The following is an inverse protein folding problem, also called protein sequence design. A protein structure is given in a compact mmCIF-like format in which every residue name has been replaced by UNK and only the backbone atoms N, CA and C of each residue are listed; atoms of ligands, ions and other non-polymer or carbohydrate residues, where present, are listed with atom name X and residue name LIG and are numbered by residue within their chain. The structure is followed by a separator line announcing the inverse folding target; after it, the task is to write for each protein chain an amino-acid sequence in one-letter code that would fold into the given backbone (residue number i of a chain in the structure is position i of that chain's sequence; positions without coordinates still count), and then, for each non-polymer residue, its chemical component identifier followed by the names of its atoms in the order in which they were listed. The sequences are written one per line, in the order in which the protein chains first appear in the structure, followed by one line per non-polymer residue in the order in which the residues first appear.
data_IF_847036232681
#
_entry.id   IF_847036232681
#
_cell.length_a   1.000
_cell.length_b   1.000
_cell.length_c   1.000
_cell.angle_alpha   90.00
_cell.angle_beta   90.00
_cell.angle_gamma   90.00
#
_symmetry.space_group_name_H-M   'P 1'
#
loop_
_entity.id
_entity.type
_entity.pdbx_description
1 polymer ?
#
# COMPACT_ATOMS: atom_id res chain seq x y z
N UNK A 1 26.46 -27.47 38.76
CA UNK A 1 26.17 -26.62 37.90
C UNK A 1 25.31 -25.24 38.92
N UNK A 2 24.56 -25.98 39.51
CA UNK A 2 23.23 -25.40 40.74
C UNK A 2 23.42 -24.27 41.55
N UNK A 3 24.56 -24.65 42.12
CA UNK A 3 25.63 -23.96 43.02
C UNK A 3 25.79 -22.09 42.65
N UNK A 4 26.38 -21.98 41.85
CA UNK A 4 26.65 -21.18 40.77
C UNK A 4 25.55 -19.90 40.76
N UNK A 5 24.12 -20.63 39.98
CA UNK A 5 22.74 -19.96 40.02
C UNK A 5 22.14 -19.50 41.24
N UNK A 6 22.79 -19.82 42.41
CA UNK A 6 21.92 -19.54 43.74
C UNK A 6 22.70 -18.84 44.44
N UNK A 7 24.37 -18.60 43.96
CA UNK A 7 25.11 -17.58 44.49
C UNK A 7 24.81 -16.12 43.26
N UNK A 8 24.27 -16.25 42.46
CA UNK A 8 24.57 -14.90 41.73
C UNK A 8 23.61 -14.03 41.85
N UNK A 9 24.48 -12.34 41.79
CA UNK A 9 23.98 -11.35 42.30
C UNK A 9 22.75 -11.17 40.91
N UNK A 10 22.60 -11.56 39.82
CA UNK A 10 22.07 -10.81 39.17
C UNK A 10 20.02 -11.34 39.24
N UNK A 11 19.32 -10.50 38.76
CA UNK A 11 18.24 -10.47 39.28
C UNK A 11 16.88 -11.35 38.54
N UNK A 12 17.66 -12.58 37.82
CA UNK A 12 16.80 -13.59 37.70
C UNK A 12 17.21 -14.82 38.42
N UNK A 13 18.50 -14.64 38.71
CA UNK A 13 19.10 -15.66 39.70
C UNK A 13 18.33 -15.82 40.35
N UNK A 14 17.91 -13.98 41.56
CA UNK A 14 17.60 -13.40 42.54
C UNK A 14 16.08 -14.45 42.64
N UNK A 15 14.84 -14.01 41.66
CA UNK A 15 13.55 -14.42 41.09
C UNK A 15 13.86 -16.24 41.36
N UNK A 16 14.82 -16.74 40.74
CA UNK A 16 14.85 -18.46 40.59
C UNK A 16 15.05 -18.53 41.85
N UNK A 17 16.27 -18.44 43.14
CA UNK A 17 16.58 -18.59 44.01
C UNK A 17 15.37 -18.88 44.86
N UNK A 18 14.44 -17.52 44.86
CA UNK A 18 13.30 -17.06 45.37
C UNK A 18 12.24 -18.04 45.14
N UNK A 19 12.04 -18.46 44.12
CA UNK A 19 11.08 -19.49 43.55
C UNK A 19 11.25 -20.93 44.00
N UNK A 20 12.69 -21.16 44.23
CA UNK A 20 13.16 -23.15 44.52
C UNK A 20 12.93 -22.77 45.88
N UNK A 21 13.18 -21.89 46.31
CA UNK A 21 13.47 -22.01 47.96
C UNK A 21 11.55 -21.96 48.78
N UNK A 22 10.70 -20.49 47.42
CA UNK A 22 9.34 -20.10 48.63
C UNK A 22 8.33 -21.43 47.78
N UNK A 23 8.42 -21.94 46.86
CA UNK A 23 7.49 -22.68 45.98
C UNK A 23 8.09 -24.23 46.08
N UNK A 24 9.43 -24.40 45.05
CA UNK A 24 9.87 -25.59 44.74
C UNK A 24 10.38 -26.84 46.43
N UNK A 25 10.55 -25.99 46.90
CA UNK A 25 11.69 -27.00 48.06
C UNK A 25 10.42 -26.99 48.88
N UNK A 26 9.27 -26.42 49.43
CA UNK A 26 8.38 -26.61 50.25
C UNK A 26 7.25 -27.84 49.75
N UNK A 27 6.77 -27.64 48.86
CA UNK A 27 6.17 -28.37 48.25
C UNK A 27 6.79 -29.79 47.59
N UNK A 28 8.38 -30.46 47.46
CA UNK A 28 8.78 -31.64 47.90
C UNK A 28 8.61 -32.39 48.61
N UNK A 29 9.10 -31.01 49.73
CA UNK A 29 8.92 -31.64 50.94
C UNK A 29 7.78 -32.09 51.79
N UNK A 30 6.70 -31.27 50.76
CA UNK A 30 5.24 -32.20 51.39
C UNK A 30 4.75 -33.07 51.03
N UNK A 31 5.23 -33.43 49.34
CA UNK A 31 4.06 -34.35 48.30
C UNK A 31 5.18 -35.59 48.26
N UNK A 32 6.25 -35.06 48.22
CA UNK A 32 7.66 -36.40 48.17
C UNK A 32 8.16 -35.67 46.37
N UNK A 33 7.54 -34.72 45.99
CA UNK A 33 8.06 -34.32 44.45
C UNK A 33 7.60 -32.98 44.00
N UNK A 34 8.15 -32.46 42.96
CA UNK A 34 7.55 -30.80 42.56
C UNK A 34 6.30 -31.52 41.22
N UNK A 35 5.66 -31.23 40.93
CA UNK A 35 4.32 -31.19 40.17
C UNK A 35 4.05 -30.04 39.42
N UNK A 36 4.57 -29.65 38.30
CA UNK A 36 3.92 -28.20 37.38
C UNK A 36 2.42 -28.44 37.58
N UNK A 37 1.42 -27.95 38.08
CA UNK A 37 -0.15 -27.77 37.80
C UNK A 37 -0.14 -27.99 36.40
N UNK A 38 -0.59 -29.08 35.83
CA UNK A 38 -1.27 -29.31 34.69
C UNK A 38 -2.59 -28.55 34.30
N UNK A 39 -2.51 -27.83 32.94
CA UNK A 39 -3.61 -27.21 32.97
C UNK A 39 -4.88 -28.34 32.11
N UNK A 40 -5.72 -27.40 32.97
CA UNK A 40 -7.39 -28.55 33.14
C UNK A 40 -7.65 -28.59 31.40
N UNK A 41 -8.21 -29.57 30.60
CA UNK A 41 -8.93 -29.67 29.78
C UNK A 41 -9.35 -28.16 29.10
N UNK A 42 -10.24 -27.77 29.78
CA UNK A 42 -10.81 -26.56 29.82
C UNK A 42 -9.97 -25.26 29.84
N UNK A 43 -9.13 -25.75 30.64
CA UNK A 43 -8.11 -24.47 31.01
C UNK A 43 -7.00 -24.00 29.53
N UNK A 44 -6.81 -25.07 28.91
CA UNK A 44 -6.08 -25.50 27.45
C UNK A 44 -7.23 -25.03 26.38
N UNK A 45 -8.51 -25.44 26.49
CA UNK A 45 -9.20 -24.68 25.23
C UNK A 45 -9.13 -23.76 25.26
N UNK A 46 -9.48 -22.73 26.40
CA UNK A 46 -9.19 -21.55 26.23
C UNK A 46 -8.10 -20.84 25.77
N UNK A 47 -6.51 -21.43 26.13
CA UNK A 47 -5.81 -20.67 25.64
C UNK A 47 -5.32 -21.02 24.26
N UNK A 48 -6.01 -22.40 23.75
CA UNK A 48 -5.77 -22.51 22.26
C UNK A 48 -7.25 -21.08 21.59
N UNK A 49 -7.99 -21.36 21.86
CA UNK A 49 -9.07 -19.96 21.48
C UNK A 49 -8.88 -18.65 21.66
N UNK A 50 -8.05 -18.29 22.55
CA UNK A 50 -7.72 -16.95 22.83
C UNK A 50 -6.18 -16.68 21.42
N UNK A 51 -5.71 -18.04 21.53
CA UNK A 51 -4.51 -17.65 20.32
C UNK A 51 -5.43 -17.87 19.19
N UNK A 52 -6.10 -18.88 18.67
CA UNK A 52 -6.63 -18.09 17.74
C UNK A 52 -7.32 -16.96 17.03
N UNK A 53 -7.72 -16.40 18.37
CA UNK A 53 -8.23 -15.14 18.06
C UNK A 53 -7.21 -13.91 18.04
N UNK A 54 -5.88 -14.20 18.50
CA UNK A 54 -5.09 -13.65 18.35
C UNK A 54 -4.27 -13.46 16.44
N UNK A 55 -3.88 -14.46 16.49
CA UNK A 55 -4.04 -14.78 15.29
C UNK A 55 -4.75 -14.58 13.52
N UNK A 56 -6.30 -14.49 14.58
CA UNK A 56 -6.95 -13.83 13.13
C UNK A 56 -6.87 -12.67 13.33
N UNK A 57 -6.69 -11.99 14.33
CA UNK A 57 -6.65 -10.42 14.18
C UNK A 57 -5.06 -9.82 13.13
N UNK A 58 -4.34 -10.83 13.94
CA UNK A 58 -3.10 -10.39 13.02
C UNK A 58 -3.33 -10.81 11.64
N UNK A 59 -3.80 -11.75 11.20
CA UNK A 59 -3.95 -11.77 9.63
C UNK A 59 -4.88 -11.06 9.03
N UNK A 60 -6.02 -10.77 9.15
CA UNK A 60 -7.06 -9.18 9.32
C UNK A 60 -5.94 -8.08 8.94
N UNK A 61 -5.56 -7.43 9.94
CA UNK A 61 -4.37 -6.52 10.12
C UNK A 61 -3.45 -7.01 9.20
N UNK A 62 -2.92 -8.15 8.32
CA UNK A 62 -2.02 -8.22 7.29
C UNK A 62 -2.44 -8.22 6.15
N UNK A 63 -3.97 -8.65 6.27
CA UNK A 63 -4.54 -8.44 4.46
C UNK A 63 -4.84 -7.23 4.64
N UNK A 64 -5.11 -6.43 5.58
CA UNK A 64 -5.44 -4.68 5.01
C UNK A 64 -4.03 -4.02 4.92
N UNK A 65 -3.19 -4.29 5.49
CA UNK A 65 -1.82 -3.84 4.39
C UNK A 65 -1.22 -4.43 3.68
N UNK A 66 -1.42 -5.45 2.87
CA UNK A 66 -1.37 -6.22 1.25
C UNK A 66 -2.31 -5.17 0.35
N UNK A 67 -3.68 -5.21 0.67
CA UNK A 67 -4.40 -4.18 0.09
C UNK A 67 -4.10 -2.71 -0.32
N UNK A 68 -3.11 -2.18 0.95
CA UNK A 68 -2.92 -0.82 1.02
C UNK A 68 -2.29 -0.88 0.47
N UNK A 69 -0.88 -1.78 0.55
CA UNK A 69 0.48 -2.46 -0.66
C UNK A 69 0.20 -1.92 -1.51
N UNK A 70 -0.46 -3.34 -2.65
CA UNK A 70 -0.96 -3.61 -3.57
C UNK A 70 -1.92 -2.28 -4.47
N UNK A 71 -2.74 -1.59 -3.79
CA UNK A 71 -2.96 -0.36 -4.32
C UNK A 71 -2.48 0.85 -4.65
N UNK A 72 -1.40 0.85 -3.60
CA UNK A 72 -0.54 2.27 -3.61
C UNK A 72 0.90 1.81 -4.55
N UNK A 73 0.89 0.74 -4.79
CA UNK A 73 2.08 0.08 -5.65
C UNK A 73 1.94 1.09 -7.44
N UNK A 74 2.55 1.48 -8.22
CA UNK A 74 3.02 1.82 -9.50
C UNK A 74 1.75 1.08 -10.28
N UNK A 75 0.92 1.30 -11.33
CA UNK A 75 0.57 0.82 -12.55
C UNK A 75 1.56 0.15 -13.42
N UNK A 76 0.87 -1.46 -13.62
CA UNK A 76 1.93 -1.76 -14.14
C UNK A 76 2.10 -2.35 -15.94
N UNK A 77 2.92 -2.55 -16.27
CA UNK A 77 3.17 -1.84 -17.73
C UNK A 77 2.24 -2.24 -18.67
N UNK A 78 0.97 -3.20 -18.20
CA UNK A 78 0.08 -2.89 -19.03
C UNK A 78 -0.76 -1.89 -19.14
N UNK A 79 -1.13 -1.34 -17.54
CA UNK A 79 -2.25 -0.75 -17.13
C UNK A 79 -1.51 0.74 -18.04
N UNK A 80 -0.19 0.89 -17.56
CA UNK A 80 0.84 2.08 -18.38
C UNK A 80 0.38 2.01 -19.70
N UNK A 81 0.39 1.20 -20.44
CA UNK A 81 0.28 0.96 -21.70
C UNK A 81 -1.13 1.13 -22.40
N UNK A 82 -1.84 1.02 -21.09
CA UNK A 82 -3.49 1.01 -21.51
C UNK A 82 -3.78 2.47 -21.74
N UNK A 83 -3.44 3.69 -20.45
CA UNK A 83 -3.23 4.82 -20.47
C UNK A 83 -2.72 5.53 -21.61
N UNK A 84 -1.38 5.42 -21.87
CA UNK A 84 -1.05 5.68 -22.98
C UNK A 84 -2.12 5.13 -24.54
N UNK A 85 -2.82 4.37 -24.49
CA UNK A 85 -3.61 4.01 -25.90
C UNK A 85 -4.45 5.25 -25.62
N UNK A 86 -5.23 5.03 -24.58
CA UNK A 86 -6.55 5.86 -24.30
C UNK A 86 -5.94 6.98 -24.17
N UNK A 87 -4.65 7.82 -23.88
CA UNK A 87 -4.77 9.48 -24.27
C UNK A 87 -4.45 9.68 -25.76
N UNK A 88 -3.68 8.40 -26.34
CA UNK A 88 -3.70 8.74 -28.00
C UNK A 88 -5.39 8.72 -28.67
N UNK A 89 -6.04 8.04 -28.52
CA UNK A 89 -7.35 7.98 -29.09
C UNK A 89 -8.13 8.84 -28.58
N UNK A 90 -8.26 9.49 -27.10
CA UNK A 90 -9.24 10.50 -26.88
C UNK A 90 -8.66 11.95 -27.48
N UNK A 91 -7.01 12.44 -27.93
CA UNK A 91 -6.38 13.36 -28.89
C UNK A 91 -7.11 13.16 -29.80
N UNK A 92 -7.01 11.98 -30.20
CA UNK A 92 -7.04 11.98 -31.52
C UNK A 92 -8.62 12.16 -32.15
N UNK A 93 -9.23 11.33 -31.15
CA UNK A 93 -10.81 11.71 -31.34
C UNK A 93 -11.72 13.53 -31.37
N UNK A 94 -10.75 14.11 -30.04
CA UNK A 94 -11.12 15.34 -30.32
C UNK A 94 -10.59 16.38 -31.33
N UNK A 95 -9.19 16.13 -32.11
CA UNK A 95 -8.64 16.93 -32.92
C UNK A 95 -9.62 16.15 -34.01
N UNK A 96 -10.25 15.23 -34.14
CA UNK A 96 -11.13 15.08 -35.49
C UNK A 96 -12.09 15.62 -35.57
N UNK A 97 -12.69 15.79 -34.17
CA UNK A 97 -14.11 16.49 -34.09
C UNK A 97 -14.25 17.89 -33.97
N UNK A 98 -12.42 18.49 -34.22
CA UNK A 98 -12.83 20.04 -34.06
C UNK A 98 -11.85 20.20 -35.18
N UNK A 99 -10.99 19.17 -36.37
CA UNK A 99 -10.21 19.45 -37.72
C UNK A 99 -8.92 20.30 -37.37
N UNK A 100 -8.77 19.63 -36.48
CA UNK A 100 -6.92 19.97 -35.77
C UNK A 100 -6.06 19.25 -36.51
N UNK A 101 -5.32 19.95 -37.32
CA UNK A 101 -4.32 19.63 -38.32
C UNK A 101 -3.33 18.44 -37.18
N UNK A 102 -2.40 17.30 -37.69
CA UNK A 102 -2.09 16.33 -37.11
C UNK A 102 -0.32 17.44 -36.26
N UNK A 103 -0.29 18.22 -37.10
CA UNK A 103 1.43 19.06 -36.61
C UNK A 103 0.64 19.89 -35.25
N UNK A 104 -0.62 20.11 -35.15
CA UNK A 104 -0.89 21.26 -34.40
C UNK A 104 -1.71 20.10 -33.02
N UNK A 105 -1.13 19.48 -32.81
CA UNK A 105 -1.68 18.25 -32.00
C UNK A 105 -0.84 18.35 -30.55
N UNK A 106 -0.07 18.61 -30.90
CA UNK A 106 1.04 18.89 -29.68
C UNK A 106 0.91 19.36 -28.16
N UNK A 107 0.13 20.23 -28.12
CA UNK A 107 -0.14 20.54 -27.38
C UNK A 107 -1.40 20.10 -26.23
N UNK A 108 -2.23 18.93 -27.12
CA UNK A 108 -3.41 18.81 -26.77
C UNK A 108 -3.14 17.41 -25.64
N UNK A 109 -1.84 16.75 -26.61
CA UNK A 109 -1.17 15.57 -25.71
C UNK A 109 -0.28 16.32 -24.40
N UNK A 110 0.26 17.29 -24.27
CA UNK A 110 0.98 17.98 -23.52
C UNK A 110 -0.24 18.03 -22.41
N UNK A 111 -1.54 18.76 -22.47
CA UNK A 111 -2.36 19.46 -21.29
C UNK A 111 -3.01 18.13 -20.89
N UNK A 112 -3.31 17.32 -21.92
CA UNK A 112 -3.94 16.10 -21.29
C UNK A 112 -3.22 15.37 -19.74
N UNK A 113 -1.58 15.29 -20.75
CA UNK A 113 -0.64 14.77 -19.87
C UNK A 113 -0.06 15.55 -18.51
N UNK A 114 -0.69 17.14 -18.75
CA UNK A 114 -0.36 17.97 -17.23
C UNK A 114 -1.24 17.68 -16.24
N UNK A 115 -2.76 17.54 -17.22
CA UNK A 115 -3.81 17.49 -16.10
C UNK A 115 -4.39 16.02 -15.10
N UNK A 116 -3.53 15.36 -16.38
CA UNK A 116 -3.15 13.39 -15.53
C UNK A 116 -2.82 13.73 -14.53
N UNK A 117 -1.53 14.35 -14.31
CA UNK A 117 -0.69 14.34 -13.50
C UNK A 117 -0.97 15.04 -12.19
N UNK A 118 -1.57 16.11 -12.48
CA UNK A 118 -2.81 17.29 -11.08
C UNK A 118 -3.87 15.86 -10.64
N UNK A 119 -4.31 15.37 -11.67
CA UNK A 119 -5.50 14.96 -10.69
C UNK A 119 -5.45 13.45 -10.37
N UNK A 120 -3.78 12.77 -10.36
CA UNK A 120 -3.81 11.91 -9.71
C UNK A 120 -2.43 12.38 -8.68
N UNK A 121 -2.01 13.26 -8.88
CA UNK A 121 -0.88 14.04 -8.01
C UNK A 121 0.71 13.30 -8.30
N UNK A 122 1.08 11.98 -9.59
CA UNK A 122 1.91 12.16 -9.88
C UNK A 122 2.77 12.38 -10.91
N UNK A 123 4.31 12.51 -10.22
CA UNK A 123 5.51 13.03 -11.10
C UNK A 123 5.63 12.94 -12.45
N UNK A 124 4.61 11.64 -12.81
CA UNK A 124 5.35 11.26 -14.28
C UNK A 124 3.42 9.98 -14.09
N UNK A 125 3.90 9.34 -15.73
CA UNK A 125 2.81 8.42 -15.67
C UNK A 125 3.10 7.11 -15.36
N UNK A 126 4.17 7.02 -15.18
CA UNK A 126 4.65 5.43 -14.44
C UNK A 126 4.90 5.65 -12.85
N UNK A 127 4.32 6.44 -12.36
CA UNK A 127 4.14 6.90 -11.03
C UNK A 127 3.05 6.78 -10.20
N UNK A 128 1.67 6.73 -11.35
CA UNK A 128 0.58 6.54 -11.02
C UNK A 128 0.20 5.10 -10.38
N UNK A 129 -1.09 5.05 -9.13
CA UNK A 129 -0.81 4.04 -8.00
C UNK A 129 -2.28 3.25 -8.76
N UNK A 130 -2.11 2.16 -8.38
CA UNK A 130 -2.49 1.26 -9.47
C UNK A 130 -4.60 1.50 -8.70
N UNK A 131 -4.63 2.19 -7.76
CA UNK A 131 -6.24 2.44 -7.12
C UNK A 131 -6.02 3.22 -8.24
N UNK A 132 -5.72 4.48 -8.50
CA UNK A 132 -6.33 5.67 -9.62
C UNK A 132 -6.45 5.20 -10.63
N UNK A 133 -6.27 3.99 -11.40
CA UNK A 133 -6.11 3.59 -12.37
C UNK A 133 -7.43 4.00 -13.35
N UNK A 134 -8.39 3.53 -12.88
CA UNK A 134 -9.57 3.45 -13.41
C UNK A 134 -10.36 5.00 -13.05
N UNK A 135 -9.95 5.43 -12.14
CA UNK A 135 -9.94 7.44 -12.54
C UNK A 135 -9.34 8.21 -13.48
N UNK A 136 -8.27 7.52 -13.42
CA UNK A 136 -7.29 7.94 -15.03
C UNK A 136 -8.23 7.58 -16.39
N UNK A 137 -8.49 6.51 -16.45
CA UNK A 137 -9.38 6.14 -17.89
C UNK A 137 -11.02 6.86 -17.75
N UNK A 138 -11.48 7.05 -16.75
CA UNK A 138 -12.73 7.70 -16.96
C UNK A 138 -12.53 8.77 -17.07
N UNK A 139 -10.88 9.90 -16.46
CA UNK A 139 -11.06 11.04 -16.31
C UNK A 139 -10.30 11.34 -18.07
N UNK A 140 -9.44 10.55 -18.65
CA UNK A 140 -8.99 10.76 -19.95
C UNK A 140 -10.54 10.34 -20.74
N UNK A 141 -11.70 9.64 -21.12
CA UNK A 141 -12.86 9.53 -21.35
C UNK A 141 -13.29 10.78 -21.68
N UNK A 142 -13.35 11.38 -20.65
CA UNK A 142 -14.67 12.77 -20.20
C UNK A 142 -13.32 14.28 -20.40
N UNK A 143 -12.14 13.65 -21.02
CA UNK A 143 -11.54 14.96 -20.76
C UNK A 143 -11.76 16.01 -22.13
N UNK A 144 -11.34 17.11 -21.74
CA UNK A 144 -11.32 18.37 -23.32
C UNK A 144 -10.43 19.07 -22.52
N UNK A 145 -9.98 19.80 -23.41
CA UNK A 145 -8.80 20.55 -24.14
C UNK A 145 -9.06 21.82 -22.15
N UNK A 146 -7.85 22.92 -21.61
CA UNK A 146 -7.84 23.80 -21.00
C UNK A 146 -8.44 24.53 -22.37
N UNK A 147 -8.54 25.96 -21.42
CA UNK A 147 -9.49 27.27 -22.34
C UNK A 147 -7.65 27.82 -23.03
N UNK A 148 -6.42 27.74 -22.21
CA UNK A 148 -5.59 27.74 -22.79
C UNK A 148 -4.92 27.10 -23.40
N UNK A 149 -5.18 25.87 -23.81
CA UNK A 149 -4.75 24.93 -24.68
C UNK A 149 -5.45 25.47 -26.27
N UNK A 150 -6.86 25.59 -25.91
CA UNK A 150 -8.03 26.24 -26.99
C UNK A 150 -7.17 26.90 -27.70
N UNK A 151 -6.95 27.79 -26.68
CA UNK A 151 -6.49 29.95 -27.39
C UNK A 151 -5.14 29.28 -28.13
N UNK A 152 -3.75 28.31 -27.78
CA UNK A 152 -2.55 28.41 -27.87
C UNK A 152 -3.10 27.47 -29.70
N UNK A 153 -3.85 26.77 -29.90
CA UNK A 153 -4.37 26.03 -31.12
C UNK A 153 -5.11 27.20 -32.16
N UNK A 154 -5.36 27.85 -31.93
CA UNK A 154 -6.41 28.76 -32.45
C UNK A 154 -5.09 29.94 -33.22
N UNK A 155 -4.07 29.93 -32.19
CA UNK A 155 -3.37 31.18 -33.06
C UNK A 155 -1.79 30.52 -33.84
N UNK A 156 -2.17 29.19 -33.72
CA UNK A 156 -1.05 28.69 -34.28
C UNK A 156 -1.12 28.86 -36.02
N UNK A 157 -2.03 28.76 -36.36
CA UNK A 157 -2.59 29.14 -37.85
C UNK A 157 -2.15 30.47 -38.20
N UNK A 158 -2.17 31.51 -37.72
CA UNK A 158 -1.78 33.04 -37.45
C UNK A 158 -0.41 33.30 -37.38
N UNK A 159 0.08 32.29 -36.75
CA UNK A 159 1.94 32.92 -36.97
C UNK A 159 2.68 32.31 -38.37
N UNK A 160 1.91 31.73 -39.11
CA UNK A 160 2.46 30.85 -40.22
C UNK A 160 1.89 32.14 -41.43
N UNK A 161 1.18 32.46 -40.95
CA UNK A 161 0.93 33.36 -41.99
C UNK A 161 1.72 34.40 -41.99
N UNK A 162 2.30 35.27 -41.02
CA UNK A 162 3.16 36.26 -40.75
C UNK A 162 4.56 35.86 -41.52
N UNK A 163 5.35 34.75 -41.64
CA UNK A 163 6.15 34.19 -41.92
C UNK A 163 6.54 33.70 -43.14
N UNK A 164 5.34 34.37 -43.87
CA UNK A 164 5.04 34.28 -45.44
C UNK A 164 5.56 35.86 -46.11
#
# INVERSE_FOLDING_TARGET
MYSLALGSKLSDAKKFKRWVTSEVLPRIRKTGGYQVKQLTPTEMLKLQNDSILEVSERVEHIDEKVDTFIENQPVNATDYGAIGTAVTHRVHSYASIHRIPKENRGPLFKDLNIQIKQVTGAGNRSRIKSKDYDAVIRFIDTWEPSTATKTIIEQIPLNLDETA
#
